data_IF_984408601253
#
_entry.id   IF_984408601253
#
_cell.length_a   1.000
_cell.length_b   1.000
_cell.length_c   1.000
_cell.angle_alpha   90.00
_cell.angle_beta   90.00
_cell.angle_gamma   90.00
#
_symmetry.space_group_name_H-M   'P 1'
#
loop_
_entity.id
_entity.type
_entity.pdbx_description
1 polymer ?
#
# COMPACT_ATOMS: atom_id res chain seq x y z
N UNK A 1 11.96 10.38 26.15
CA UNK A 1 12.91 10.36 27.04
C UNK A 1 13.91 9.34 26.91
N UNK A 2 15.39 9.63 27.18
CA UNK A 2 16.15 8.22 27.44
C UNK A 2 16.42 8.41 29.10
N UNK A 3 17.40 7.28 29.47
CA UNK A 3 17.50 7.27 30.97
C UNK A 3 18.92 8.19 31.51
N UNK A 4 19.41 8.40 29.92
CA UNK A 4 20.42 9.63 30.27
C UNK A 4 20.43 10.99 30.00
N UNK A 5 18.59 10.92 29.61
CA UNK A 5 17.90 12.90 29.39
C UNK A 5 17.52 12.94 30.87
N UNK A 6 17.70 13.70 32.10
CA UNK A 6 17.88 14.10 33.19
C UNK A 6 17.20 15.25 33.61
N UNK A 7 17.82 16.09 32.81
CA UNK A 7 17.15 17.75 32.90
C UNK A 7 15.54 17.86 32.73
N UNK A 8 15.01 18.56 33.63
CA UNK A 8 13.45 18.96 33.02
C UNK A 8 13.60 19.53 31.55
N UNK A 9 13.70 20.24 31.17
CA UNK A 9 13.89 20.80 29.80
C UNK A 9 14.06 19.38 28.75
N UNK A 10 14.59 18.66 28.61
CA UNK A 10 14.82 16.81 27.86
C UNK A 10 13.41 16.71 27.86
N UNK A 11 12.51 16.65 28.77
CA UNK A 11 10.86 16.14 28.66
C UNK A 11 10.33 17.37 27.01
N UNK A 12 10.76 18.88 27.47
CA UNK A 12 10.19 19.23 26.23
C UNK A 12 10.44 18.97 24.67
N UNK A 13 11.98 18.63 24.99
CA UNK A 13 12.54 18.71 23.84
C UNK A 13 11.97 16.83 22.71
N UNK A 14 12.02 16.02 24.02
CA UNK A 14 10.97 14.86 23.68
C UNK A 14 10.06 14.80 23.03
N UNK A 15 9.18 15.87 23.76
CA UNK A 15 8.13 16.28 22.93
C UNK A 15 7.79 16.69 21.55
N UNK A 16 8.69 18.18 21.76
CA UNK A 16 8.67 18.76 20.42
C UNK A 16 9.58 17.80 19.27
N UNK A 17 10.48 17.43 19.69
CA UNK A 17 11.08 16.58 18.33
C UNK A 17 10.01 15.46 17.70
N UNK A 18 9.46 14.87 19.08
CA UNK A 18 7.66 13.80 18.65
C UNK A 18 6.85 14.66 17.75
N UNK A 19 6.65 15.76 18.39
CA UNK A 19 5.41 16.12 17.80
C UNK A 19 6.13 16.81 16.05
N UNK A 20 7.09 17.18 15.73
CA UNK A 20 7.81 17.70 14.90
C UNK A 20 8.27 16.20 13.40
N UNK A 21 8.23 15.10 14.24
CA UNK A 21 8.22 14.10 13.41
C UNK A 21 6.90 13.78 12.99
N UNK A 22 5.99 13.81 13.76
CA UNK A 22 4.73 13.44 13.30
C UNK A 22 3.82 14.64 12.24
N UNK A 23 4.47 15.85 12.59
CA UNK A 23 3.78 16.93 11.48
C UNK A 23 4.44 16.91 10.18
N UNK A 24 6.28 16.83 10.30
CA UNK A 24 6.64 16.49 8.87
C UNK A 24 5.75 14.80 8.24
N UNK A 25 6.18 14.28 9.15
CA UNK A 25 5.06 12.76 8.58
C UNK A 25 3.70 13.28 7.60
N UNK A 26 2.98 13.73 9.04
CA UNK A 26 1.99 13.62 8.09
C UNK A 26 2.06 15.13 6.61
N UNK A 27 2.81 15.66 6.53
CA UNK A 27 2.68 16.30 5.10
C UNK A 27 3.07 15.88 4.25
N UNK A 28 4.10 14.81 4.31
CA UNK A 28 4.82 14.48 3.36
C UNK A 28 4.26 12.80 2.57
N UNK A 29 3.09 12.56 3.99
CA UNK A 29 1.86 11.54 4.00
C UNK A 29 0.54 12.13 2.75
N UNK A 30 0.56 13.10 3.21
CA UNK A 30 -0.50 14.43 1.90
C UNK A 30 0.17 14.03 0.97
N UNK A 31 1.31 14.75 0.76
CA UNK A 31 1.41 14.89 -0.74
C UNK A 31 1.59 13.43 -1.51
N UNK A 32 2.09 12.31 -1.03
CA UNK A 32 1.94 11.21 -1.58
C UNK A 32 0.53 10.63 -1.88
N UNK A 33 -0.47 10.49 -0.78
CA UNK A 33 -1.71 10.92 -1.15
C UNK A 33 -2.52 11.67 -2.48
N UNK A 34 -2.13 12.73 -2.24
CA UNK A 34 -2.72 14.15 -3.31
C UNK A 34 -1.53 13.17 -4.86
N UNK A 35 -0.53 13.07 -4.72
CA UNK A 35 -0.02 12.25 -5.87
C UNK A 35 -0.72 11.24 -6.70
N UNK A 36 -0.77 10.14 -5.69
CA UNK A 36 -2.04 9.07 -5.58
C UNK A 36 -1.00 8.12 -6.67
N UNK A 37 0.21 8.61 -7.30
CA UNK A 37 1.26 6.65 -7.92
C UNK A 37 1.45 5.53 -6.99
N UNK A 38 1.30 6.04 -5.55
CA UNK A 38 0.67 4.57 -5.00
C UNK A 38 -0.32 4.12 -5.09
N UNK A 39 -1.82 5.06 -4.90
CA UNK A 39 -2.80 4.06 -5.08
C UNK A 39 -3.08 3.69 -6.86
N UNK A 40 -2.46 4.29 -7.47
CA UNK A 40 -2.73 3.79 -9.19
C UNK A 40 -1.62 2.17 -9.25
N UNK A 41 -0.73 2.42 -8.72
CA UNK A 41 0.00 0.71 -8.33
C UNK A 41 -1.14 -0.24 -8.18
N UNK A 42 -0.95 0.38 -6.77
CA UNK A 42 -2.67 -0.92 -5.95
C UNK A 42 -3.60 -0.82 -7.28
N UNK A 43 -3.99 -0.03 -7.52
CA UNK A 43 -5.31 -0.15 -8.55
C UNK A 43 -4.90 -0.79 -9.92
N UNK A 44 -3.99 -0.66 -10.29
CA UNK A 44 -3.63 -1.12 -11.51
C UNK A 44 -3.18 -2.84 -11.42
N UNK A 45 -2.56 -3.01 -9.97
CA UNK A 45 -2.34 -4.76 -9.80
C UNK A 45 -3.62 -5.25 -9.46
N UNK A 46 -4.95 -4.81 -8.57
CA UNK A 46 -5.95 -5.44 -9.01
C UNK A 46 -7.33 -4.95 -9.69
N UNK A 47 -6.66 -4.49 -11.39
CA UNK A 47 -7.71 -4.36 -12.00
C UNK A 47 -8.42 -5.54 -12.64
N UNK A 48 -7.70 -6.53 -12.62
CA UNK A 48 -8.76 -7.76 -13.02
C UNK A 48 -9.76 -7.85 -12.27
N UNK A 49 -9.92 -7.65 -10.54
CA UNK A 49 -10.97 -7.48 -9.96
C UNK A 49 -12.00 -7.04 -10.47
N UNK A 50 -12.07 -5.74 -11.16
CA UNK A 50 -13.09 -4.87 -11.64
C UNK A 50 -14.11 -5.31 -12.45
N UNK A 51 -13.12 -6.24 -13.45
CA UNK A 51 -13.86 -7.16 -14.36
C UNK A 51 -14.98 -7.71 -13.95
N UNK A 52 -15.92 -7.72 -14.67
CA UNK A 52 -17.34 -8.31 -14.65
C UNK A 52 -17.40 -10.11 -14.25
N UNK A 53 -16.14 -10.48 -14.62
CA UNK A 53 -15.99 -12.11 -14.12
C UNK A 53 -15.90 -11.92 -12.34
N UNK A 54 -14.51 -10.49 -12.42
CA UNK A 54 -14.13 -10.90 -10.52
C UNK A 54 -14.93 -10.42 -10.08
N UNK A 55 -15.93 -9.36 -10.48
CA UNK A 55 -17.33 -8.98 -9.93
C UNK A 55 -17.77 -10.23 -9.59
N UNK A 56 -18.35 -11.12 -10.45
CA UNK A 56 -19.31 -12.21 -10.54
C UNK A 56 -18.33 -13.35 -9.25
N UNK A 57 -17.16 -13.07 -9.21
CA UNK A 57 -16.87 -13.86 -8.05
C UNK A 57 -17.28 -13.48 -6.84
N UNK A 58 -16.70 -12.16 -6.57
CA UNK A 58 -16.34 -11.25 -5.49
C UNK A 58 -17.96 -11.07 -4.86
N UNK A 59 -19.33 -11.13 -5.87
CA UNK A 59 -20.27 -11.55 -5.41
C UNK A 59 -21.52 -12.01 -5.27
N UNK A 60 -20.51 -13.66 -5.15
CA UNK A 60 -20.84 -14.68 -4.99
C UNK A 60 -21.72 -15.37 -6.19
N UNK A 61 -21.72 -14.68 -7.56
CA UNK A 61 -22.37 -15.42 -8.63
C UNK A 61 -21.43 -16.78 -9.16
N UNK A 62 -20.74 -17.13 -8.78
CA UNK A 62 -19.64 -18.24 -9.03
C UNK A 62 -19.71 -18.75 -8.12
N UNK A 63 -19.72 -20.34 -8.22
CA UNK A 63 -19.62 -21.64 -7.51
C UNK A 63 -18.41 -21.93 -7.45
N UNK A 64 -17.82 -22.78 -6.61
CA UNK A 64 -16.66 -23.49 -7.02
C UNK A 64 -16.23 -24.25 -7.96
N UNK A 65 -17.33 -25.39 -8.39
CA UNK A 65 -17.43 -25.96 -9.18
C UNK A 65 -17.67 -25.40 -10.78
N UNK A 66 -17.83 -24.21 -11.16
CA UNK A 66 -18.08 -23.68 -12.23
C UNK A 66 -16.32 -22.91 -12.81
N UNK A 67 -15.78 -22.68 -11.21
CA UNK A 67 -14.39 -22.18 -11.43
C UNK A 67 -13.29 -23.11 -11.62
N UNK A 68 -13.49 -24.32 -11.05
CA UNK A 68 -12.47 -25.27 -11.31
C UNK A 68 -13.00 -26.13 -12.73
N UNK A 69 -14.11 -26.37 -13.25
CA UNK A 69 -13.90 -26.37 -14.71
C UNK A 69 -14.07 -25.25 -15.80
N UNK A 70 -14.12 -24.26 -15.60
CA UNK A 70 -13.24 -23.16 -16.16
C UNK A 70 -12.18 -22.99 -16.54
N UNK A 71 -11.12 -22.99 -14.96
CA UNK A 71 -9.53 -23.33 -15.38
C UNK A 71 -9.34 -24.64 -15.74
N UNK A 72 -9.63 -26.04 -16.00
CA UNK A 72 -9.43 -26.99 -16.34
C UNK A 72 -9.81 -26.62 -17.78
N UNK A 73 -10.97 -26.06 -18.29
CA UNK A 73 -11.40 -26.16 -20.04
C UNK A 73 -9.97 -24.79 -20.49
N UNK A 74 -9.76 -23.98 -19.71
CA UNK A 74 -8.42 -23.06 -20.10
C UNK A 74 -7.47 -23.57 -19.96
N UNK A 75 -7.03 -24.66 -19.10
CA UNK A 75 -5.97 -25.21 -19.39
C UNK A 75 -4.45 -24.31 -19.32
N UNK A 76 -4.45 -22.96 -18.90
CA UNK A 76 -3.36 -22.31 -19.26
C UNK A 76 -2.67 -21.60 -18.02
N UNK A 77 -1.61 -22.07 -17.84
CA UNK A 77 -0.71 -21.24 -17.04
C UNK A 77 -1.01 -19.61 -17.02
N UNK A 78 -1.11 -19.15 -15.84
CA UNK A 78 -1.37 -17.72 -15.70
C UNK A 78 -0.26 -17.05 -15.33
N UNK A 79 0.83 -16.45 -15.82
CA UNK A 79 2.30 -15.72 -15.41
C UNK A 79 1.81 -14.71 -14.18
N UNK A 80 2.30 -14.63 -12.82
CA UNK A 80 2.36 -13.66 -11.93
C UNK A 80 2.70 -12.22 -12.17
N UNK A 81 2.42 -11.37 -11.74
CA UNK A 81 2.95 -9.89 -12.36
C UNK A 81 3.67 -9.33 -10.94
N UNK A 82 4.80 -8.89 -11.59
CA UNK A 82 5.77 -8.51 -10.27
C UNK A 82 5.16 -7.25 -9.33
N UNK A 83 4.70 -7.13 -8.40
CA UNK A 83 4.86 -5.79 -7.49
C UNK A 83 5.93 -4.63 -7.25
N UNK A 84 6.82 -5.07 -8.02
CA UNK A 84 7.68 -3.63 -8.09
C UNK A 84 8.06 -2.78 -6.71
N UNK A 85 8.57 -3.99 -5.97
CA UNK A 85 8.43 -3.41 -4.10
C UNK A 85 10.02 -2.35 -4.42
N UNK A 86 11.06 -2.44 -4.82
CA UNK A 86 11.97 -1.56 -4.99
C UNK A 86 11.49 -0.33 -5.30
N UNK A 87 10.83 -0.28 -6.63
CA UNK A 87 10.36 1.01 -7.18
C UNK A 87 9.49 2.07 -6.44
N UNK A 88 8.73 0.84 -5.86
CA UNK A 88 7.44 1.95 -5.08
C UNK A 88 8.35 2.35 -3.76
N UNK A 89 9.21 1.86 -3.22
CA UNK A 89 10.49 2.15 -2.33
C UNK A 89 11.22 3.06 -2.51
N UNK A 90 12.15 3.29 -3.77
CA UNK A 90 12.41 4.17 -4.24
C UNK A 90 11.31 5.37 -4.21
N UNK A 91 9.64 5.17 -4.62
CA UNK A 91 9.41 6.13 -5.10
C UNK A 91 8.67 6.94 -3.61
N UNK A 92 8.74 6.24 -2.39
CA UNK A 92 8.54 6.95 -1.05
C UNK A 92 9.49 7.31 -0.79
N UNK A 93 10.83 7.06 -1.01
CA UNK A 93 12.06 8.10 -0.57
C UNK A 93 12.15 9.32 -1.52
N UNK A 94 11.82 9.56 -2.26
CA UNK A 94 11.47 11.24 -3.50
C UNK A 94 10.73 12.29 -2.34
N UNK A 95 9.68 11.56 -1.47
CA UNK A 95 8.59 12.28 -0.76
C UNK A 95 9.72 12.30 0.66
N UNK A 96 10.52 11.86 1.41
CA UNK A 96 10.91 11.99 2.37
C UNK A 96 12.80 12.66 2.21
N UNK A 97 13.02 12.83 1.07
CA UNK A 97 14.28 13.41 1.14
C UNK A 97 14.28 14.56 0.30
#
# INVERSE_FOLDING_TARGET
MRRQSIDAADLFHGHIGGMDVCAQALLIAEKMVVDGRLKAAVDTRYAGWDQPAGQDILQGRRSLAELAEEVLARNTDVAPVSGRQEVLENLVNRFCG
#
